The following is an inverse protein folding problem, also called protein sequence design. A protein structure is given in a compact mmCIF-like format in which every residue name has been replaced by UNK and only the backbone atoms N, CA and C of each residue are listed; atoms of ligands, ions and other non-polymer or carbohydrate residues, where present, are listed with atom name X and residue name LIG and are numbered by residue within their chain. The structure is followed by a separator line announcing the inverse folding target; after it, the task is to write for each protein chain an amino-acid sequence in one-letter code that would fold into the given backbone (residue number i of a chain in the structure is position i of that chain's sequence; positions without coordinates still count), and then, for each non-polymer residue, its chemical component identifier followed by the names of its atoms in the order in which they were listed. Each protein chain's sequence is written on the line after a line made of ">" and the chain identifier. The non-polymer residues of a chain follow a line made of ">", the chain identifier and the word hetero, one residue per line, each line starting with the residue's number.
data_IF_456773993424
#
_entry.id   IF_456773993424
#
_cell.length_a   1.000
_cell.length_b   1.000
_cell.length_c   1.000
_cell.angle_alpha   90.00
_cell.angle_beta   90.00
_cell.angle_gamma   90.00
#
_symmetry.space_group_name_H-M   'P 1'
#
loop_
_entity.id
_entity.type
_entity.pdbx_description
1 polymer ?
#
# COMPACT_ATOMS: atom_id res chain seq x y z
N UNK A 1 11.20 -12.26 -25.55
CA UNK A 1 11.18 -12.95 -24.24
C UNK A 1 11.25 -11.98 -22.87
N UNK A 2 10.03 -11.61 -22.68
CA UNK A 2 10.71 -10.88 -21.33
C UNK A 2 11.33 -10.99 -19.82
N UNK A 3 12.35 -10.18 -19.55
CA UNK A 3 12.89 -10.26 -18.84
C UNK A 3 12.97 -9.40 -17.58
N UNK A 4 13.10 -9.76 -16.01
CA UNK A 4 13.10 -9.22 -14.54
C UNK A 4 12.93 -7.81 -14.98
N UNK A 5 14.36 -7.06 -15.86
CA UNK A 5 14.20 -6.04 -15.93
C UNK A 5 13.47 -5.00 -16.65
N UNK A 6 12.86 -5.93 -17.68
CA UNK A 6 11.61 -5.13 -18.54
C UNK A 6 10.45 -5.24 -17.56
N UNK A 7 10.50 -5.90 -16.75
CA UNK A 7 8.62 -5.64 -16.10
C UNK A 7 9.31 -4.54 -14.75
N UNK A 8 10.91 -3.98 -14.34
CA UNK A 8 10.98 -3.52 -13.45
C UNK A 8 10.94 -2.05 -14.22
N UNK A 9 11.09 -1.87 -15.09
CA UNK A 9 11.12 -0.93 -16.10
C UNK A 9 9.44 -0.28 -16.00
N UNK A 10 8.69 -0.98 -16.70
CA UNK A 10 7.33 -0.81 -16.31
C UNK A 10 6.68 -0.28 -14.90
N UNK A 11 7.15 -0.77 -13.78
CA UNK A 11 7.14 -0.68 -12.77
C UNK A 11 7.63 0.97 -12.57
N UNK A 12 8.36 0.89 -12.58
CA UNK A 12 9.17 2.48 -12.16
C UNK A 12 9.22 3.05 -13.21
N UNK A 13 8.37 3.11 -14.59
CA UNK A 13 8.00 3.97 -15.24
C UNK A 13 6.32 4.44 -14.94
N UNK A 14 6.31 4.03 -13.65
CA UNK A 14 4.66 4.03 -13.31
C UNK A 14 4.87 4.54 -11.78
N UNK A 15 5.44 4.50 -11.52
CA UNK A 15 5.94 4.36 -9.73
C UNK A 15 7.46 4.34 -9.61
N UNK A 16 8.15 5.75 -10.18
CA UNK A 16 9.90 6.26 -10.04
C UNK A 16 10.15 5.71 -8.91
N UNK A 17 11.74 5.44 -8.21
CA UNK A 17 11.90 5.04 -7.17
C UNK A 17 12.48 6.42 -6.40
N UNK A 18 12.39 7.55 -7.30
CA UNK A 18 12.88 8.48 -6.86
C UNK A 18 11.54 9.29 -5.80
N UNK A 19 10.41 8.87 -5.83
CA UNK A 19 9.10 9.06 -5.07
C UNK A 19 8.90 8.45 -3.70
N UNK A 20 9.90 7.24 -3.73
CA UNK A 20 10.09 6.53 -2.27
C UNK A 20 10.85 7.73 -1.27
N UNK A 21 10.39 6.89 -0.27
CA UNK A 21 11.17 7.76 0.80
C UNK A 21 12.59 7.35 1.09
N UNK A 22 13.71 7.88 1.74
CA UNK A 22 15.16 7.86 1.83
C UNK A 22 15.45 6.26 2.83
N UNK A 23 13.97 6.41 4.00
CA UNK A 23 14.05 5.06 4.76
C UNK A 23 13.64 3.76 4.00
N UNK A 24 13.24 4.12 2.76
CA UNK A 24 12.41 2.90 2.61
C UNK A 24 13.22 1.77 1.67
N UNK A 25 13.28 0.23 1.67
CA UNK A 25 13.83 -0.51 0.87
C UNK A 25 12.73 -0.71 0.07
N UNK A 26 12.37 0.11 -1.07
CA UNK A 26 11.61 -0.10 -2.27
C UNK A 26 12.83 -0.62 -3.57
N UNK A 27 12.57 -1.24 -4.62
CA UNK A 27 13.02 -1.81 -5.78
C UNK A 27 13.46 -2.96 -6.02
N UNK A 28 14.43 -3.38 -6.85
CA UNK A 28 14.81 -4.73 -7.06
C UNK A 28 15.60 -5.55 -5.75
N UNK A 29 15.24 -6.35 -4.85
CA UNK A 29 15.36 -7.14 -3.72
C UNK A 29 16.29 -8.50 -4.06
N UNK A 30 15.71 -9.29 -4.27
CA UNK A 30 16.30 -10.38 -4.91
C UNK A 30 16.61 -10.91 -6.30
N UNK A 31 17.46 -11.85 -6.75
CA UNK A 31 17.71 -12.27 -7.91
C UNK A 31 18.62 -11.67 -8.96
N UNK A 32 18.00 -12.02 -10.36
CA UNK A 32 18.64 -11.81 -11.40
C UNK A 32 17.77 -10.96 -12.27
N UNK A 33 18.60 -9.36 -12.71
CA UNK A 33 17.83 -8.66 -13.82
C UNK A 33 17.89 -9.36 -15.10
N UNK A 34 18.39 -10.25 -15.12
CA UNK A 34 18.36 -10.51 -17.16
C UNK A 34 17.84 -11.96 -17.07
N UNK A 35 17.22 -12.63 -16.18
CA UNK A 35 16.64 -13.57 -15.94
C UNK A 35 14.88 -13.40 -17.03
N UNK A 36 15.22 -14.39 -17.57
CA UNK A 36 13.69 -14.26 -18.57
C UNK A 36 11.98 -14.97 -17.16
N UNK A 37 11.64 -13.99 -17.57
CA UNK A 37 9.85 -14.47 -16.75
C UNK A 37 8.88 -14.36 -18.36
N UNK A 38 7.88 -15.73 -17.47
CA UNK A 38 6.95 -15.99 -17.98
C UNK A 38 6.07 -15.88 -16.96
N UNK A 39 6.34 -16.56 -15.64
CA UNK A 39 4.91 -16.56 -14.59
C UNK A 39 5.39 -15.63 -13.57
N UNK A 40 4.58 -14.69 -13.01
CA UNK A 40 4.52 -13.51 -12.00
C UNK A 40 3.70 -13.65 -10.73
N UNK A 41 4.29 -13.54 -9.30
CA UNK A 41 2.83 -13.72 -8.59
C UNK A 41 2.91 -11.99 -8.16
N UNK A 42 2.04 -11.26 -7.45
CA UNK A 42 1.44 -10.07 -7.16
C UNK A 42 0.50 -10.72 -6.02
N UNK A 43 1.41 -9.63 -4.74
CA UNK A 43 1.07 -9.78 -3.55
C UNK A 43 1.51 -8.61 -2.52
N UNK A 44 0.72 -8.19 -1.68
CA UNK A 44 0.83 -7.11 -0.81
C UNK A 44 2.05 -7.55 0.11
N UNK A 45 2.18 -8.44 0.66
CA UNK A 45 3.13 -9.14 1.65
C UNK A 45 3.73 -10.27 0.82
N UNK A 46 5.34 -10.11 1.86
CA UNK A 46 5.77 -11.20 1.58
C UNK A 46 6.57 -12.29 2.61
N UNK A 47 5.73 -13.17 2.74
CA UNK A 47 5.99 -13.85 3.97
C UNK A 47 6.14 -16.03 3.73
N UNK A 48 6.44 -16.71 4.81
CA UNK A 48 6.28 -17.92 4.29
C UNK A 48 5.91 -18.50 3.37
N UNK A 49 4.18 -18.25 3.75
CA UNK A 49 3.19 -19.37 2.63
C UNK A 49 3.33 -18.45 1.57
N UNK A 50 3.34 -17.15 0.78
CA UNK A 50 3.84 -16.72 0.10
C UNK A 50 4.83 -17.09 -0.83
N UNK A 51 5.86 -17.24 -0.26
CA UNK A 51 6.79 -17.72 -0.94
C UNK A 51 6.77 -19.41 -0.89
N UNK A 52 6.14 -20.08 -0.25
CA UNK A 52 5.69 -21.34 -0.69
C UNK A 52 4.76 -21.69 -1.95
N UNK A 53 3.62 -20.53 -1.61
CA UNK A 53 2.68 -20.58 -2.94
C UNK A 53 3.98 -20.05 -4.26
N UNK A 54 4.42 -19.67 -4.00
CA UNK A 54 5.19 -18.68 -5.42
C UNK A 54 5.83 -20.17 -6.05
N UNK A 55 6.97 -21.21 -5.19
CA UNK A 55 7.37 -21.68 -5.23
C UNK A 55 6.50 -23.15 -6.01
N UNK A 56 5.50 -23.69 -5.51
CA UNK A 56 4.35 -24.16 -5.95
C UNK A 56 4.20 -24.15 -7.20
N UNK A 57 3.51 -22.50 -7.98
CA UNK A 57 3.20 -22.40 -9.12
C UNK A 57 4.27 -22.42 -10.00
N UNK A 58 5.50 -22.33 -9.72
CA UNK A 58 6.98 -22.23 -10.59
C UNK A 58 7.20 -20.80 -10.66
N UNK A 59 6.55 -19.69 -10.24
CA UNK A 59 6.86 -18.38 -10.88
C UNK A 59 7.81 -17.99 -10.79
N UNK A 60 8.54 -16.88 -11.41
CA UNK A 60 9.62 -16.55 -11.94
C UNK A 60 10.42 -15.36 -11.31
N UNK A 61 9.41 -14.73 -10.72
CA UNK A 61 9.33 -13.21 -9.93
C UNK A 61 8.28 -12.61 -9.00
N UNK A 62 8.25 -12.60 -7.90
CA UNK A 62 7.64 -11.81 -7.10
C UNK A 62 7.33 -10.25 -7.27
N UNK A 63 6.21 -9.70 -7.13
CA UNK A 63 6.03 -8.86 -7.26
C UNK A 63 5.47 -8.12 -5.85
N UNK A 64 6.25 -7.01 -5.26
CA UNK A 64 5.17 -7.14 -3.50
C UNK A 64 5.13 -5.86 -3.77
N UNK A 65 4.38 -5.14 -2.32
CA UNK A 65 4.49 -3.84 -1.99
C UNK A 65 5.11 -3.61 -0.79
N UNK A 66 5.31 -4.32 0.14
CA UNK A 66 5.62 -4.41 0.70
C UNK A 66 7.47 -4.96 1.10
N UNK A 67 8.29 -3.94 1.46
CA UNK A 67 9.73 -4.83 1.34
C UNK A 67 9.69 -5.77 2.41
N UNK A 68 10.61 -6.91 2.19
CA UNK A 68 10.81 -8.31 2.81
C UNK A 68 12.59 -7.19 3.99
N UNK A 69 13.34 -6.55 3.69
CA UNK A 69 14.20 -6.59 4.41
C UNK A 69 14.65 -4.50 4.41
N UNK A 70 13.66 -4.61 5.64
CA UNK A 70 13.61 -2.95 5.82
C UNK A 70 14.83 -2.61 6.24
N UNK A 71 15.93 -3.89 7.04
CA UNK A 71 17.26 -3.16 7.82
C UNK A 71 18.13 -4.22 6.55
N UNK A 72 19.41 -3.72 6.61
CA UNK A 72 20.25 -4.57 6.01
C UNK A 72 20.67 -5.97 7.28
N UNK A 73 20.60 -6.90 6.20
CA UNK A 73 20.59 -8.55 6.81
C UNK A 73 22.12 -8.66 7.53
N UNK A 74 22.50 -8.65 8.24
CA UNK A 74 24.06 -9.35 9.00
C UNK A 74 24.25 -11.06 8.67
N UNK A 75 22.99 -11.62 8.52
CA UNK A 75 23.33 -13.12 8.58
C UNK A 75 21.80 -13.99 7.93
N UNK A 76 21.70 -14.48 6.91
CA UNK A 76 20.91 -15.35 6.48
C UNK A 76 20.60 -16.97 7.49
N UNK A 77 19.89 -16.56 8.08
CA UNK A 77 19.51 -18.24 8.74
C UNK A 77 18.00 -18.38 8.79
N UNK A 78 18.01 -19.26 7.76
CA UNK A 78 16.89 -20.49 7.35
C UNK A 78 15.89 -20.26 8.13
N UNK A 79 16.20 -20.60 9.84
CA UNK A 79 15.32 -20.29 10.93
C UNK A 79 14.23 -19.50 11.62
N UNK A 80 15.11 -18.08 10.78
CA UNK A 80 14.19 -17.05 10.77
C UNK A 80 12.89 -16.88 9.85
N UNK A 81 11.94 -16.34 9.66
CA UNK A 81 11.29 -15.85 8.52
C UNK A 81 12.32 -15.08 7.39
N UNK A 82 12.89 -13.98 7.61
CA UNK A 82 13.53 -13.59 6.56
C UNK A 82 14.38 -14.10 6.17
N UNK A 83 15.60 -14.89 7.06
CA UNK A 83 16.10 -16.04 5.99
C UNK A 83 15.86 -16.89 5.56
N UNK A 84 14.56 -17.76 5.93
CA UNK A 84 13.98 -18.77 5.40
C UNK A 84 13.21 -17.85 3.52
N UNK A 85 12.21 -16.87 3.45
CA UNK A 85 12.44 -16.01 2.56
C UNK A 85 13.48 -16.14 1.22
N UNK A 86 14.39 -15.27 2.03
CA UNK A 86 15.71 -14.96 1.22
C UNK A 86 16.41 -15.96 0.56
N UNK A 87 16.23 -17.33 1.68
CA UNK A 87 17.12 -18.84 1.14
C UNK A 87 15.97 -19.42 -0.13
N UNK A 88 14.70 -19.46 0.46
CA UNK A 88 14.31 -20.02 -0.86
C UNK A 88 13.89 -19.54 -1.91
N UNK A 89 13.81 -17.90 -1.94
CA UNK A 89 13.84 -17.39 -3.33
C UNK A 89 15.36 -17.56 -3.88
N UNK A 90 16.34 -17.77 -3.59
CA UNK A 90 17.33 -17.71 -3.77
C UNK A 90 17.84 -19.35 -4.75
N UNK A 91 17.18 -20.10 -3.64
CA UNK A 91 16.94 -21.81 -4.30
C UNK A 91 16.40 -22.05 -5.74
N UNK A 92 15.39 -21.51 -5.58
CA UNK A 92 14.52 -21.43 -6.42
C UNK A 92 14.76 -20.55 -7.35
N UNK A 93 15.47 -19.78 -7.37
CA UNK A 93 15.79 -18.55 -8.76
C UNK A 93 14.70 -17.61 -8.65
N UNK A 94 13.66 -16.81 -7.87
CA UNK A 94 12.62 -16.51 -8.05
C UNK A 94 13.11 -14.85 -7.48
N UNK A 95 13.05 -14.15 -8.99
CA UNK A 95 13.57 -12.73 -8.53
C UNK A 95 12.28 -12.03 -7.71
N UNK A 96 12.50 -11.23 -6.69
CA UNK A 96 11.77 -10.68 -5.93
C UNK A 96 11.90 -8.45 -6.42
N UNK A 97 10.60 -7.97 -6.64
CA UNK A 97 10.52 -6.41 -6.55
C UNK A 97 9.84 -6.29 -5.21
N UNK A 98 9.91 -5.12 -4.73
CA UNK A 98 9.23 -3.91 -4.09
C UNK A 98 8.95 -2.78 -4.46
N UNK A 99 7.77 -2.28 -4.70
CA UNK A 99 7.31 -0.87 -5.19
C UNK A 99 6.12 -1.09 -3.80
N UNK A 100 6.68 0.05 -2.68
CA UNK A 100 6.58 0.12 -1.37
C UNK A 100 6.03 2.05 -1.37
N UNK A 101 6.53 2.23 -0.75
CA UNK A 101 6.50 4.40 -0.70
C UNK A 101 6.14 5.21 -2.14
N UNK A 102 7.13 4.52 -2.89
CA UNK A 102 7.37 5.04 -4.47
C UNK A 102 5.69 4.92 -5.00
N UNK A 103 4.75 3.43 -4.59
CA UNK A 103 3.69 3.28 -5.35
C UNK A 103 2.86 4.10 -4.36
N UNK A 104 2.86 4.62 -3.19
CA UNK A 104 2.14 5.27 -2.50
C UNK A 104 1.92 6.60 -3.08
N UNK A 105 3.05 6.95 -3.23
CA UNK A 105 3.25 8.50 -3.74
C UNK A 105 2.49 8.45 -5.23
N UNK A 106 2.91 7.54 -6.11
CA UNK A 106 2.46 7.33 -7.48
C UNK A 106 1.20 8.61 -7.99
N UNK A 107 1.03 9.08 -8.72
CA UNK A 107 0.07 9.39 -9.56
C UNK A 107 -0.50 7.97 -10.01
N UNK A 108 -2.21 8.04 -10.01
CA UNK A 108 -2.83 6.66 -10.21
C UNK A 108 -2.11 5.25 -8.86
N UNK A 109 -1.72 5.77 -8.43
CA UNK A 109 -1.33 4.45 -7.08
C UNK A 109 -2.30 4.03 -6.10
N UNK A 110 -1.77 3.62 -4.95
CA UNK A 110 -2.61 3.49 -3.95
C UNK A 110 -3.65 4.69 -3.27
N UNK A 111 -2.75 5.58 -3.14
CA UNK A 111 -3.93 6.88 -2.27
C UNK A 111 -4.74 7.17 -3.51
N UNK A 112 -4.38 7.12 -4.70
CA UNK A 112 -5.37 7.54 -5.93
C UNK A 112 -6.56 7.00 -6.09
N UNK A 113 -6.23 5.54 -5.90
CA UNK A 113 -7.63 4.03 -5.79
C UNK A 113 -8.33 4.18 -4.54
N UNK A 114 -7.51 4.39 -3.10
CA UNK A 114 -8.27 4.81 -1.90
C UNK A 114 -8.98 6.03 -2.15
N UNK A 115 -8.49 6.99 -2.39
CA UNK A 115 -9.64 8.32 -2.92
C UNK A 115 -10.64 8.14 -3.34
N UNK A 116 -11.06 7.43 -4.51
CA UNK A 116 -11.59 7.56 -5.40
C UNK A 116 -12.72 5.96 -4.95
N UNK A 117 -12.20 5.08 -4.01
CA UNK A 117 -12.90 4.22 -3.41
C UNK A 117 -14.02 5.08 -1.98
N UNK A 118 -13.62 5.56 -1.60
CA UNK A 118 -13.82 6.69 -0.58
C UNK A 118 -14.62 8.01 -1.15
N UNK A 119 -14.61 7.54 -1.91
CA UNK A 119 -15.82 9.13 -2.60
C UNK A 119 -15.53 10.43 -2.55
N UNK A 120 -13.95 10.61 -2.66
CA UNK A 120 -13.25 11.85 -2.70
C UNK A 120 -13.40 12.36 -4.21
N UNK A 121 -13.35 13.51 -4.14
CA UNK A 121 -13.96 13.80 -5.52
C UNK A 121 -12.71 14.99 -5.77
N UNK A 122 -12.09 15.03 -7.16
CA UNK A 122 -10.64 15.98 -7.74
C UNK A 122 -9.77 16.08 -6.82
N UNK A 123 -8.93 14.37 -6.07
CA UNK A 123 -8.61 14.79 -5.01
C UNK A 123 -7.53 15.58 -4.92
N UNK A 124 -6.69 15.73 -4.30
CA UNK A 124 -4.95 16.42 -4.10
C UNK A 124 -3.85 15.73 -3.32
N UNK A 125 -3.17 16.05 -3.65
CA UNK A 125 -1.97 15.44 -2.76
C UNK A 125 -1.53 16.49 -1.56
N UNK A 126 -1.87 15.80 -0.40
CA UNK A 126 -1.46 16.20 0.86
C UNK A 126 0.06 16.89 1.02
N UNK A 127 1.11 15.60 1.11
CA UNK A 127 2.36 15.99 1.31
C UNK A 127 3.01 15.82 -0.13
N UNK A 128 3.15 17.04 -0.82
CA UNK A 128 3.79 17.03 -2.49
C UNK A 128 5.22 16.83 -2.78
N UNK A 129 5.28 15.80 -3.81
CA UNK A 129 6.84 15.76 -4.04
C UNK A 129 6.86 16.94 -5.31
N UNK A 130 7.79 17.46 -4.97
CA UNK A 130 8.77 18.95 -5.51
C UNK A 130 9.18 18.25 -7.10
N UNK A 131 9.39 16.99 -7.40
CA UNK A 131 10.17 16.71 -8.34
C UNK A 131 9.31 16.12 -9.32
N UNK A 132 7.73 15.31 -8.74
CA UNK A 132 6.72 15.10 -10.06
C UNK A 132 6.12 15.77 -9.65
N UNK A 133 5.11 15.91 -10.58
CA UNK A 133 3.95 16.30 -10.76
C UNK A 133 2.41 15.87 -10.00
N UNK A 134 1.71 16.10 -9.29
CA UNK A 134 0.66 15.60 -8.92
C UNK A 134 1.08 13.93 -8.20
N UNK A 135 2.47 13.62 -7.63
CA UNK A 135 2.50 12.66 -6.71
C UNK A 135 3.33 13.62 -4.95
N UNK A 136 2.94 12.05 -4.33
CA UNK A 136 3.32 12.52 -3.04
C UNK A 136 2.05 11.70 -2.06
N UNK A 137 2.43 11.87 -0.82
CA UNK A 137 1.52 11.22 0.17
C UNK A 137 0.70 11.51 0.53
N UNK A 138 -0.48 10.53 0.60
CA UNK A 138 -1.97 10.87 1.07
C UNK A 138 -3.07 11.30 -0.18
N UNK A 139 -3.91 11.91 -0.07
CA UNK A 139 -5.09 12.53 -0.70
C UNK A 139 -6.28 13.09 0.27
N UNK A 140 -6.54 14.36 -0.17
CA UNK A 140 -7.43 14.92 0.44
C UNK A 140 -8.74 16.22 -0.48
N UNK A 141 -9.78 15.48 -0.61
CA UNK A 141 -11.02 16.67 -1.25
C UNK A 141 -12.29 16.11 -0.42
N UNK A 142 -13.12 17.01 -1.21
CA UNK A 142 -14.63 16.80 -0.82
C UNK A 142 -15.06 15.65 -0.81
N UNK A 143 -15.79 15.13 0.08
CA UNK A 143 -16.58 13.73 -0.47
C UNK A 143 -17.96 14.18 -1.15
N UNK A 144 -18.49 13.71 -2.06
CA UNK A 144 -19.06 13.69 -3.20
C UNK A 144 -21.25 13.46 -1.74
N UNK A 145 -20.53 13.39 -1.16
CA UNK A 145 -21.95 14.00 0.34
C UNK A 145 -21.41 14.02 1.30
N UNK A 146 -22.09 14.81 2.23
CA UNK A 146 -22.30 15.27 3.13
C UNK A 146 -22.90 13.96 4.21
N UNK A 147 -21.86 14.07 5.00
CA UNK A 147 -22.05 12.67 6.13
C UNK A 147 -21.94 12.92 7.43
N UNK A 148 -22.87 12.27 8.62
CA UNK A 148 -22.06 12.04 9.51
C UNK A 148 -20.59 11.58 9.55
N UNK A 149 -19.71 11.82 10.82
CA UNK A 149 -18.73 10.93 10.98
C UNK A 149 -19.21 9.45 11.18
N UNK A 150 -20.24 8.92 11.73
CA UNK A 150 -20.41 7.73 11.98
C UNK A 150 -21.54 7.37 10.03
N UNK A 151 -22.04 8.02 9.80
CA UNK A 151 -22.19 7.47 8.33
C UNK A 151 -20.53 7.37 7.74
N UNK A 152 -20.24 8.00 7.41
CA UNK A 152 -18.84 8.31 7.07
C UNK A 152 -17.73 6.73 6.81
N UNK A 153 -17.69 6.43 8.20
CA UNK A 153 -16.94 5.09 8.57
C UNK A 153 -17.74 4.01 8.51
N UNK A 154 -19.35 4.38 8.35
CA UNK A 154 -20.16 2.81 7.43
C UNK A 154 -19.69 2.75 6.29
N UNK A 155 -19.78 4.39 5.73
CA UNK A 155 -19.16 3.43 3.93
C UNK A 155 -17.93 3.36 3.94
N UNK A 156 -16.89 3.54 4.41
CA UNK A 156 -15.28 3.23 4.32
C UNK A 156 -15.77 1.69 4.93
N UNK A 157 -15.84 1.43 5.59
CA UNK A 157 -16.47 -0.31 6.24
C UNK A 157 -16.62 -0.82 4.95
N UNK A 158 -17.40 -0.72 4.52
CA UNK A 158 -18.29 -1.21 3.20
C UNK A 158 -17.22 -1.07 2.00
N UNK A 159 -16.95 -0.12 1.45
CA UNK A 159 -16.06 0.73 0.59
C UNK A 159 -14.62 -0.37 0.41
N UNK A 160 -14.21 -0.66 1.58
CA UNK A 160 -12.89 -0.93 1.54
C UNK A 160 -13.28 -2.91 2.06
N UNK A 161 -14.26 -3.08 2.26
CA UNK A 161 -14.73 -4.68 2.42
C UNK A 161 -14.02 -5.13 3.37
N UNK A 162 -14.09 -4.39 4.77
CA UNK A 162 -13.16 -4.76 5.93
C UNK A 162 -14.75 -5.04 6.95
N UNK A 163 -14.23 -6.18 7.88
CA UNK A 163 -15.25 -6.27 8.75
C UNK A 163 -15.43 -5.11 10.34
N UNK A 164 -14.80 -4.63 10.22
CA UNK A 164 -14.49 -3.28 11.11
C UNK A 164 -14.03 -2.19 11.06
N UNK A 165 -14.41 -0.85 11.39
CA UNK A 165 -13.04 0.32 11.86
C UNK A 165 -13.17 0.89 12.82
N UNK A 166 -12.04 1.40 13.26
CA UNK A 166 -11.50 2.18 14.72
C UNK A 166 -12.28 3.32 14.46
N UNK A 167 -13.04 3.96 15.28
CA UNK A 167 -13.58 5.61 14.73
C UNK A 167 -12.81 6.68 15.93
N UNK A 168 -12.55 7.42 16.15
CA UNK A 168 -12.12 8.51 17.54
C UNK A 168 -12.83 9.79 16.75
N UNK A 169 -13.37 10.58 17.39
CA UNK A 169 -14.33 11.43 16.92
C UNK A 169 -15.38 11.68 17.95
N UNK A 170 -16.01 12.82 17.52
CA UNK A 170 -17.78 12.79 17.80
C UNK A 170 -18.71 12.25 16.33
N UNK A 171 -19.36 10.95 16.68
CA UNK A 171 -20.45 10.69 15.71
C UNK A 171 -21.40 11.45 14.73
N UNK A 172 -21.74 12.74 15.64
CA UNK A 172 -22.47 13.53 15.12
C UNK A 172 -21.44 14.74 13.92
N UNK A 173 -20.18 14.72 14.24
CA UNK A 173 -19.63 15.90 13.39
C UNK A 173 -19.47 15.42 11.84
N UNK A 174 -20.43 16.63 11.16
CA UNK A 174 -20.50 16.80 9.26
C UNK A 174 -18.89 16.43 9.12
N UNK A 175 -18.92 15.79 7.79
CA UNK A 175 -18.16 15.49 7.07
C UNK A 175 -17.83 15.85 5.82
N UNK A 176 -17.07 16.77 5.26
CA UNK A 176 -17.02 16.84 3.94
C UNK A 176 -15.94 17.24 3.28
N UNK A 177 -14.90 17.09 4.11
CA UNK A 177 -13.63 17.17 3.21
C UNK A 177 -12.67 15.65 3.89
N UNK A 178 -12.29 15.15 3.46
CA UNK A 178 -11.63 13.74 3.68
C UNK A 178 -10.22 13.50 3.12
N UNK A 179 -9.24 12.82 3.79
CA UNK A 179 -8.19 13.49 3.97
C UNK A 179 -8.05 11.35 4.05
N UNK A 180 -7.12 10.63 3.28
CA UNK A 180 -6.76 9.46 3.03
C UNK A 180 -5.42 9.14 3.25
N UNK A 181 -4.78 7.93 3.32
CA UNK A 181 -3.36 7.98 3.48
C UNK A 181 -3.33 6.40 3.91
N UNK A 182 -3.39 5.43 2.77
CA UNK A 182 -3.19 3.70 2.82
C UNK A 182 -1.94 3.51 3.68
N UNK A 183 -2.05 2.33 4.62
CA UNK A 183 -1.47 1.54 5.99
C UNK A 183 -1.19 2.52 6.76
N UNK A 184 0.02 2.87 7.96
CA UNK A 184 0.30 3.64 8.82
C UNK A 184 0.50 5.05 7.97
N UNK A 185 -0.10 5.93 7.85
CA UNK A 185 -0.20 7.48 7.78
C UNK A 185 -0.52 8.38 8.70
N UNK A 186 0.28 7.97 9.97
CA UNK A 186 -0.09 8.86 11.14
C UNK A 186 0.95 10.34 10.99
N UNK A 187 1.98 10.56 10.32
CA UNK A 187 2.84 11.70 9.84
C UNK A 187 1.59 12.69 8.73
N UNK A 188 0.70 12.21 8.52
CA UNK A 188 0.07 13.25 7.63
C UNK A 188 -1.25 14.02 8.42
N UNK A 189 -1.06 13.76 9.64
CA UNK A 189 -2.37 14.76 10.79
C UNK A 189 -2.07 15.96 10.52
N UNK A 190 -0.56 16.44 11.03
CA UNK A 190 -0.74 17.78 10.59
C UNK A 190 -0.94 18.19 9.83
N UNK A 191 -0.27 17.78 8.39
CA UNK A 191 -0.48 18.90 6.87
C UNK A 191 -2.60 18.53 6.50
N UNK A 192 -3.17 17.25 7.02
CA UNK A 192 -4.27 17.36 7.24
C UNK A 192 -5.26 17.93 7.57
N UNK A 193 -5.01 18.67 9.25
CA UNK A 193 -5.70 19.35 9.94
C UNK A 193 -5.00 20.79 9.09
N UNK A 194 -3.86 21.43 8.99
CA UNK A 194 -3.60 22.33 8.19
C UNK A 194 -4.25 22.82 6.68
N UNK A 195 -4.78 21.75 6.02
CA UNK A 195 -5.57 22.15 4.66
C UNK A 195 -6.99 21.71 5.14
N UNK A 196 -7.18 21.76 6.12
CA UNK A 196 -8.85 21.57 6.66
C UNK A 196 -9.83 20.32 6.53
N UNK A 197 -8.76 18.77 6.65
CA UNK A 197 -9.73 17.78 6.44
C UNK A 197 -10.75 17.74 7.90
N UNK A 198 -11.85 17.15 7.68
CA UNK A 198 -12.70 16.56 8.89
C UNK A 198 -11.83 15.69 9.20
N UNK A 199 -11.99 14.93 8.83
CA UNK A 199 -11.24 13.37 8.94
C UNK A 199 -10.04 12.65 8.15
N UNK A 200 -9.25 11.99 8.95
CA UNK A 200 -8.59 11.30 8.47
C UNK A 200 -9.19 9.59 8.09
N UNK A 201 -8.59 8.99 6.91
CA UNK A 201 -8.66 7.36 7.00
C UNK A 201 -7.43 6.75 6.51
N UNK A 202 -6.93 6.22 7.82
CA UNK A 202 -5.64 5.52 7.61
C UNK A 202 -5.95 3.99 8.16
N UNK A 203 -4.67 4.08 8.78
CA UNK A 203 -4.35 2.33 9.64
C UNK A 203 -3.71 2.68 10.52
N UNK A 204 -3.38 1.55 11.53
CA UNK A 204 -2.20 1.28 12.59
C UNK A 204 -2.41 2.44 13.30
N UNK A 205 -4.14 3.17 13.70
CA UNK A 205 -3.08 3.93 14.65
C UNK A 205 -3.78 4.22 16.09
N UNK A 206 -2.04 4.46 16.77
CA UNK A 206 -1.84 4.67 18.03
C UNK A 206 -2.96 5.43 19.33
N UNK A 207 -3.27 5.06 20.12
CA UNK A 207 -3.87 5.93 21.05
C UNK A 207 -3.57 7.13 21.05
N UNK A 208 -2.81 7.28 21.74
CA UNK A 208 -2.40 8.80 21.88
C UNK A 208 -2.27 9.94 20.56
N UNK A 209 -2.22 8.96 19.38
CA UNK A 209 -2.03 10.19 18.50
C UNK A 209 -3.53 10.24 17.75
N UNK A 210 -4.30 9.68 18.02
CA UNK A 210 -5.77 9.86 17.76
C UNK A 210 -6.51 10.57 18.58
N UNK A 211 -6.33 10.40 19.99
CA UNK A 211 -6.60 11.69 21.23
C UNK A 211 -6.10 12.78 20.69
N UNK A 212 -5.11 13.29 19.90
CA UNK A 212 -4.32 14.45 19.94
C UNK A 212 -5.00 14.66 18.69
N UNK A 213 -5.15 14.18 17.35
CA UNK A 213 -6.00 14.59 16.67
C UNK A 213 -7.22 15.12 16.79
N UNK A 214 -8.11 14.20 17.24
CA UNK A 214 -9.40 14.78 17.76
C UNK A 214 -9.17 16.15 18.54
N UNK A 215 -8.61 16.09 19.33
CA UNK A 215 -7.88 17.63 20.22
C UNK A 215 -7.63 18.33 19.28
N UNK A 216 -7.15 18.31 18.41
CA UNK A 216 -6.79 19.42 17.27
C UNK A 216 -7.77 19.47 16.06
N UNK A 217 -9.38 18.61 16.63
CA UNK A 217 -10.36 18.70 15.43
C UNK A 217 -10.62 17.85 14.37
N UNK A 218 -9.88 16.41 14.39
CA UNK A 218 -9.75 16.26 12.89
C UNK A 218 -10.11 15.06 13.79
N UNK A 219 -11.01 14.00 12.96
CA UNK A 219 -11.28 12.83 13.27
C UNK A 219 -10.30 11.96 12.85
N UNK A 220 -10.60 10.55 13.19
CA UNK A 220 -9.94 9.44 12.44
C UNK A 220 -10.63 8.47 12.33
N UNK A 221 -10.48 7.43 10.91
CA UNK A 221 -11.12 6.36 10.45
C UNK A 221 -9.62 5.79 10.53
N UNK A 222 -9.48 4.59 11.30
CA UNK A 222 -8.33 3.32 11.53
C UNK A 222 -9.17 2.11 10.38
N UNK A 223 -8.71 2.01 9.57
CA UNK A 223 -9.61 1.05 8.59
C UNK A 223 -9.00 -0.28 8.64
N UNK A 224 -7.81 -0.35 9.30
CA UNK A 224 -6.93 -1.26 8.35
C UNK A 224 -5.90 -1.31 7.75
N UNK A 225 -4.69 -2.37 7.84
CA UNK A 225 -3.62 -2.06 7.08
C UNK A 225 -3.73 -2.53 5.39
N UNK A 226 -3.90 -3.89 5.64
CA UNK A 226 -4.52 -4.57 4.69
C UNK A 226 -5.94 -4.43 3.94
N UNK A 227 -7.15 -3.70 4.34
CA UNK A 227 -8.05 -3.18 3.63
C UNK A 227 -7.70 -1.77 2.86
N UNK A 228 -7.01 -1.06 3.06
CA UNK A 228 -6.52 -0.16 2.46
C UNK A 228 -5.39 -0.07 1.54
N UNK A 229 -4.94 -1.08 1.54
CA UNK A 229 -3.59 -1.22 0.47
C UNK A 229 -3.83 -2.69 -0.76
N UNK A 230 -4.40 -3.56 -0.14
CA UNK A 230 -4.55 -4.72 -1.06
C UNK A 230 -4.91 -4.68 -2.50
N UNK A 231 -5.45 -3.57 -2.50
CA UNK A 231 -5.99 -3.45 -3.81
C UNK A 231 -4.56 -3.00 -4.85
N UNK A 232 -3.36 -3.22 -4.14
CA UNK A 232 -1.93 -2.39 -5.12
C UNK A 232 -1.65 -3.96 -6.22
N UNK A 233 -2.66 -4.85 -5.87
CA UNK A 233 -2.22 -6.38 -6.65
C UNK A 233 -2.89 -6.15 -7.95
N UNK A 234 -3.82 -5.12 -7.81
CA UNK A 234 -4.77 -5.09 -9.25
C UNK A 234 -3.72 -3.73 -9.86
N UNK A 235 -3.35 -2.96 -9.43
CA UNK A 235 -2.17 -1.71 -9.97
C UNK A 235 -1.10 -2.76 -10.67
N UNK A 236 -0.68 -3.24 -9.84
CA UNK A 236 0.78 -4.25 -10.74
C UNK A 236 0.32 -5.29 -11.76
N UNK A 237 -1.02 -6.40 -11.49
CA UNK A 237 -1.61 -6.59 -12.58
C UNK A 237 -1.83 -5.67 -13.62
N UNK A 238 -2.29 -4.50 -13.91
CA UNK A 238 -2.34 -3.67 -15.05
C UNK A 238 -1.41 -3.06 -15.34
N UNK A 239 -0.39 -3.00 -14.53
CA UNK A 239 1.07 -2.27 -15.21
C UNK A 239 1.67 -3.72 -15.89
N UNK A 240 1.62 -4.65 -15.59
CA UNK A 240 2.79 -5.49 -16.42
C UNK A 240 1.41 -6.26 -17.59
N UNK A 241 -0.17 -5.96 -17.48
CA UNK A 241 -0.75 -6.04 -18.85
C UNK A 241 0.05 -5.69 -19.92
N UNK A 242 0.04 -6.79 -20.85
CA UNK A 242 0.40 -7.30 -22.14
C UNK A 242 1.55 -7.51 -22.78
N UNK A 243 2.40 -7.71 -21.26
CA UNK A 243 3.34 -8.34 -21.79
C UNK A 243 3.78 -9.95 -22.07
N UNK A 244 2.72 -10.30 -22.12
CA UNK A 244 2.15 -11.76 -22.31
C UNK A 244 2.68 -12.77 -21.16
N UNK A 245 2.53 -12.55 -19.59
CA UNK A 245 3.69 -12.89 -18.29
C UNK A 245 1.97 -14.18 -17.79
N UNK A 246 1.75 -14.85 -17.41
CA UNK A 246 0.89 -15.76 -16.52
C UNK A 246 1.06 -15.27 -14.91
N UNK A 247 -0.30 -14.41 -14.72
CA UNK A 247 -0.41 -13.73 -13.42
C UNK A 247 -0.89 -14.34 -12.38
N UNK A 248 -0.36 -14.49 -11.23
CA UNK A 248 -1.10 -14.96 -10.12
C UNK A 248 -1.24 -13.95 -9.33
N UNK A 249 -2.22 -13.87 -8.55
CA UNK A 249 -2.23 -12.85 -7.19
C UNK A 249 -2.50 -13.73 -6.06
N UNK A 250 -1.95 -12.97 -4.75
CA UNK A 250 -1.88 -13.55 -3.73
C UNK A 250 -3.64 -13.53 -3.37
N UNK A 251 -4.20 -14.49 -2.53
CA UNK A 251 -5.00 -14.81 -1.99
C UNK A 251 -5.16 -14.49 -0.19
N UNK A 252 -3.90 -14.44 0.15
CA UNK A 252 -3.95 -14.39 1.50
C UNK A 252 -5.02 -13.55 2.26
N UNK A 253 -5.70 -13.22 3.23
CA UNK A 253 -6.71 -12.15 3.90
C UNK A 253 -5.40 -11.71 4.88
N UNK A 254 -6.76 -10.93 5.34
CA UNK A 254 -5.58 -9.70 6.59
C UNK A 254 -5.39 -10.62 8.10
N UNK A 255 -4.14 -10.55 8.53
CA UNK A 255 -3.84 -11.08 9.78
C UNK A 255 -4.40 -10.87 10.84
N UNK A 256 -5.87 -9.84 11.10
CA UNK A 256 -6.50 -9.72 12.14
C UNK A 256 -7.74 -10.24 12.11
N UNK A 257 -7.71 -11.35 13.21
CA UNK A 257 -9.80 -11.79 12.50
C UNK A 257 -10.24 -10.87 14.05
N UNK A 258 -11.60 -10.93 13.92
CA UNK A 258 -12.51 -9.73 14.65
C UNK A 258 -13.41 -10.89 15.00
N UNK A 259 -13.66 -10.93 16.61
CA UNK A 259 -14.55 -11.66 17.58
C UNK A 259 -15.52 -10.80 18.13
#
# INVERSE_FOLDING_TARGET
>A
MVKVKDIIEKIEKFAPRELAYSWDNTGFIIGNREKEVKKVFLTLDVFKETVDKAIELGVDMIISHHPILFKGIQAVDSATQDGYIVSELIKNDIALYCAHTSMDCAKGGINDILANKLGIENPEVIEKNESFDGCGLGRIGKISREMTLKEYAEFVKENLNTPFVRVSGDFNKKIKVSAVGGGACDDLIPDAIKIGADVLVTADMKYHIAQGAVCDGLCIIDAGHYPTEVFVTDIFEKIVAGLGLEIYKSTHKDIFNVI
#
